data_IF_982030286575
#
_entry.id   IF_982030286575
#
_cell.length_a   1.000
_cell.length_b   1.000
_cell.length_c   1.000
_cell.angle_alpha   90.00
_cell.angle_beta   90.00
_cell.angle_gamma   90.00
#
_symmetry.space_group_name_H-M   'P 1'
#
loop_
_entity.id
_entity.type
_entity.pdbx_description
1 polymer ?
#
# COMPACT_ATOMS: atom_id res chain seq x y z
N UNK A 1 -20.47 -7.32 19.11
CA UNK A 1 -19.62 -7.80 17.62
C UNK A 1 -17.96 -7.12 18.19
N UNK A 2 -17.79 -6.00 18.17
CA UNK A 2 -16.32 -5.07 18.31
C UNK A 2 -15.45 -5.88 19.44
N UNK A 3 -15.95 -6.71 20.78
CA UNK A 3 -15.16 -7.66 21.66
C UNK A 3 -15.11 -8.65 20.90
N UNK A 4 -16.17 -9.65 20.34
CA UNK A 4 -15.98 -10.72 19.56
C UNK A 4 -15.36 -10.95 18.56
N UNK A 5 -15.21 -9.98 17.61
CA UNK A 5 -13.96 -9.99 16.58
C UNK A 5 -12.39 -9.52 17.00
N UNK A 6 -12.30 -9.00 17.97
CA UNK A 6 -11.47 -9.12 18.74
C UNK A 6 -10.42 -10.47 19.28
N UNK A 7 -11.75 -10.41 20.02
CA UNK A 7 -11.00 -12.54 20.65
C UNK A 7 -10.77 -13.32 19.89
N UNK A 8 -11.66 -13.21 18.39
CA UNK A 8 -11.17 -14.31 17.13
C UNK A 8 -9.99 -13.84 16.53
N UNK A 9 -9.64 -12.26 16.60
CA UNK A 9 -8.16 -11.91 15.61
C UNK A 9 -7.31 -12.35 16.63
N UNK A 10 -7.30 -12.23 18.34
CA UNK A 10 -6.33 -12.76 18.91
C UNK A 10 -6.03 -13.99 19.07
N UNK A 11 -7.44 -14.71 18.90
CA UNK A 11 -7.26 -16.63 19.06
C UNK A 11 -6.61 -17.03 17.64
N UNK A 12 -6.42 -16.56 16.79
CA UNK A 12 -6.07 -16.94 15.31
C UNK A 12 -5.75 -16.21 14.39
N UNK A 13 -4.92 -15.41 15.77
CA UNK A 13 -3.26 -14.46 14.77
C UNK A 13 -4.14 -13.80 13.60
N UNK A 14 -5.00 -13.12 13.67
CA UNK A 14 -5.48 -11.86 12.46
C UNK A 14 -6.01 -12.88 10.89
N UNK A 15 -5.56 -14.39 11.17
CA UNK A 15 -6.08 -15.24 10.06
C UNK A 15 -7.70 -15.03 9.65
N UNK A 16 -8.20 -14.34 8.60
CA UNK A 16 -9.10 -13.43 8.02
C UNK A 16 -10.48 -14.44 7.95
N UNK A 17 -9.92 -16.16 7.33
CA UNK A 17 -10.93 -17.54 6.86
C UNK A 17 -11.28 -17.89 8.70
N UNK A 18 -9.86 -18.09 9.72
CA UNK A 18 -10.82 -18.56 11.12
C UNK A 18 -11.56 -17.70 11.56
N UNK A 19 -11.38 -16.52 11.56
CA UNK A 19 -11.95 -15.21 11.85
C UNK A 19 -13.56 -15.36 11.73
N UNK A 20 -13.54 -15.53 9.97
CA UNK A 20 -14.96 -15.39 9.66
C UNK A 20 -15.52 -17.05 10.01
N UNK A 21 -15.30 -18.21 10.04
CA UNK A 21 -15.45 -19.23 10.52
C UNK A 21 -16.24 -19.23 12.06
N UNK A 22 -15.06 -18.49 12.92
CA UNK A 22 -15.23 -18.35 14.35
C UNK A 22 -16.74 -17.35 14.57
N UNK A 23 -17.07 -16.38 13.72
CA UNK A 23 -18.22 -15.86 13.48
C UNK A 23 -19.47 -16.03 13.28
N UNK A 24 -19.57 -17.10 11.79
CA UNK A 24 -20.53 -17.91 11.73
C UNK A 24 -20.94 -18.11 12.61
N UNK A 25 -19.70 -19.48 13.20
CA UNK A 25 -20.26 -20.52 14.54
C UNK A 25 -20.51 -19.66 15.86
N UNK A 26 -20.79 -18.48 15.72
CA UNK A 26 -20.95 -17.38 16.99
C UNK A 26 -20.04 -17.78 17.80
N UNK A 27 -18.68 -18.41 17.97
CA UNK A 27 -17.52 -18.16 18.99
C UNK A 27 -17.47 -16.78 19.54
N UNK A 28 -17.25 -16.96 21.43
CA UNK A 28 -17.31 -16.19 21.88
C UNK A 28 -15.59 -16.28 22.71
N UNK A 29 -14.49 -16.41 22.11
CA UNK A 29 -13.54 -16.30 22.70
C UNK A 29 -13.29 -15.08 23.77
N UNK A 30 -12.39 -15.38 25.35
CA UNK A 30 -12.31 -14.45 26.04
C UNK A 30 -11.70 -13.24 25.57
N UNK A 31 -12.15 -12.07 25.84
CA UNK A 31 -11.19 -10.69 24.68
C UNK A 31 -10.32 -10.42 26.04
N UNK A 32 -9.30 -10.41 25.62
CA UNK A 32 -7.53 -9.75 26.67
C UNK A 32 -7.72 -8.40 26.33
N UNK A 33 -7.87 -7.19 27.12
CA UNK A 33 -7.52 -6.14 26.56
C UNK A 33 -6.37 -5.86 26.41
N UNK A 34 -5.88 -5.34 25.29
CA UNK A 34 -4.57 -4.84 24.40
C UNK A 34 -4.39 -2.86 24.49
N UNK A 35 -3.24 -2.92 24.68
CA UNK A 35 -2.54 -1.40 24.18
C UNK A 35 -3.36 -0.92 23.09
N UNK A 36 -2.86 -1.92 22.12
CA UNK A 36 -2.89 -1.60 21.17
C UNK A 36 -4.23 -0.78 19.96
N UNK A 37 -4.28 0.08 19.94
CA UNK A 37 -5.46 0.72 19.04
C UNK A 37 -6.10 -0.20 18.08
N UNK A 38 -7.39 -0.39 17.91
CA UNK A 38 -7.65 -0.89 16.58
C UNK A 38 -9.42 -0.72 16.57
N UNK A 39 -9.70 -0.77 15.63
CA UNK A 39 -10.84 -0.72 14.77
C UNK A 39 -11.38 -2.05 14.19
N UNK A 40 -13.00 -2.24 14.19
CA UNK A 40 -13.54 -3.69 13.46
C UNK A 40 -14.60 -3.15 12.45
N UNK A 41 -14.93 -4.14 11.54
CA UNK A 41 -15.79 -3.57 10.61
C UNK A 41 -16.93 -3.22 11.18
N UNK A 42 -17.26 -3.63 11.93
CA UNK A 42 -18.04 -3.11 12.71
C UNK A 42 -18.33 -1.72 13.50
N UNK A 43 -17.14 -1.03 13.49
CA UNK A 43 -16.87 0.57 13.82
C UNK A 43 -17.35 1.61 12.27
N UNK A 44 -17.47 2.84 13.26
CA UNK A 44 -18.22 3.97 12.40
C UNK A 44 -16.61 4.18 11.32
N UNK A 45 -16.00 4.19 12.24
CA UNK A 45 -14.32 4.73 11.67
C UNK A 45 -13.70 4.05 11.16
N UNK A 46 -13.70 2.63 10.80
CA UNK A 46 -13.28 1.51 9.96
C UNK A 46 -13.52 2.43 8.64
N UNK A 47 -12.02 2.23 7.99
CA UNK A 47 -11.81 3.24 6.74
C UNK A 47 -12.97 2.96 5.31
N UNK A 48 -13.75 3.14 5.31
CA UNK A 48 -14.70 3.21 3.87
C UNK A 48 -14.38 2.28 3.08
N UNK A 49 -13.18 2.58 1.88
CA UNK A 49 -12.27 1.88 0.90
C UNK A 49 -12.24 0.38 1.18
N UNK A 50 -11.96 0.13 2.37
CA UNK A 50 -11.82 -1.03 2.78
C UNK A 50 -12.36 -1.97 2.50
N UNK A 51 -13.83 -1.67 2.59
CA UNK A 51 -14.88 -2.49 2.54
C UNK A 51 -15.65 -2.86 1.45
N UNK A 52 -15.16 -2.05 0.30
CA UNK A 52 -15.09 -2.50 -1.30
C UNK A 52 -14.24 -3.71 -1.62
N UNK A 53 -13.49 -4.34 -0.79
CA UNK A 53 -12.42 -5.43 -0.91
C UNK A 53 -13.37 -6.52 -0.81
N UNK A 54 -13.06 -7.40 -1.93
CA UNK A 54 -13.88 -8.97 -1.66
C UNK A 54 -13.20 -9.75 -0.18
N UNK A 55 -12.38 -9.74 0.06
CA UNK A 55 -12.68 -9.95 2.21
C UNK A 55 -12.20 -8.78 2.59
N UNK A 56 -12.84 -7.89 3.22
CA UNK A 56 -12.79 -6.78 4.33
C UNK A 56 -11.84 -7.23 5.33
N UNK A 57 -10.94 -6.43 5.90
CA UNK A 57 -10.25 -6.77 6.95
C UNK A 57 -11.51 -6.96 8.40
N UNK A 58 -11.81 -8.11 8.82
CA UNK A 58 -12.20 -8.02 10.17
C UNK A 58 -11.99 -7.08 11.49
N UNK A 59 -10.26 -6.97 11.31
CA UNK A 59 -9.55 -5.75 12.06
C UNK A 59 -8.76 -5.29 11.47
N UNK A 60 -8.59 -4.00 12.19
CA UNK A 60 -7.08 -3.38 11.99
C UNK A 60 -6.41 -2.76 12.96
N UNK A 61 -5.35 -3.12 13.20
CA UNK A 61 -4.57 -2.84 14.68
C UNK A 61 -3.29 -1.45 13.83
N UNK A 62 -3.78 -0.78 15.19
CA UNK A 62 -3.37 0.56 14.35
C UNK A 62 -2.45 1.43 15.06
N UNK A 63 -1.21 2.99 14.48
CA UNK A 63 -0.93 3.45 15.50
C UNK A 63 -0.98 4.42 14.51
N UNK A 64 -0.74 5.89 15.48
CA UNK A 64 -0.98 7.34 14.57
C UNK A 64 -2.21 7.69 14.31
N UNK A 65 -2.50 8.37 13.24
CA UNK A 65 -3.42 9.07 13.09
C UNK A 65 -4.39 8.24 11.41
N UNK A 66 -5.34 7.55 12.23
CA UNK A 66 -6.16 6.65 11.63
C UNK A 66 -6.95 7.91 10.05
N UNK A 67 -7.17 8.77 10.34
CA UNK A 67 -7.97 9.69 9.76
C UNK A 67 -7.39 10.07 8.14
N UNK A 68 -5.53 9.19 8.08
CA UNK A 68 -5.53 9.55 7.13
C UNK A 68 -5.99 8.41 6.03
N UNK A 69 -6.02 7.49 6.17
CA UNK A 69 -7.22 6.16 5.56
C UNK A 69 -8.37 6.81 4.87
N UNK A 70 -8.41 7.72 4.86
CA UNK A 70 -10.05 8.35 3.99
C UNK A 70 -9.82 9.96 3.29
N UNK A 71 -8.05 9.68 3.47
CA UNK A 71 -7.70 11.18 2.50
C UNK A 71 -7.16 10.60 0.98
N UNK A 72 -7.12 11.21 0.05
CA UNK A 72 -6.55 10.84 -1.37
C UNK A 72 -5.66 10.08 -1.05
N UNK A 73 -5.26 9.26 -2.26
CA UNK A 73 -3.99 8.19 -1.97
C UNK A 73 -3.33 7.78 -3.24
N UNK A 74 -1.97 8.07 -2.89
CA UNK A 74 -1.33 7.23 -4.20
C UNK A 74 -0.31 5.66 -3.22
N UNK A 75 -0.86 4.69 -4.20
CA UNK A 75 0.41 3.65 -3.72
C UNK A 75 1.60 4.00 -4.57
N UNK A 76 2.59 3.77 -3.70
CA UNK A 76 3.83 3.73 -4.52
C UNK A 76 4.44 2.05 -3.79
N UNK A 77 4.67 1.45 -5.39
CA UNK A 77 5.24 -0.18 -4.58
C UNK A 77 6.37 -0.04 -5.74
N UNK A 78 7.09 -1.46 -5.43
CA UNK A 78 7.92 -2.01 -6.51
C UNK A 78 9.01 -2.91 -5.55
N UNK A 79 10.36 -2.81 -6.77
CA UNK A 79 11.63 -4.43 -6.04
C UNK A 79 12.14 -4.29 -4.59
N UNK A 80 12.36 -4.82 -4.03
CA UNK A 80 13.09 -4.96 -2.97
C UNK A 80 14.80 -4.72 -2.90
N UNK A 81 14.79 -4.99 -4.35
CA UNK A 81 16.55 -4.81 -4.27
C UNK A 81 16.07 -3.74 -6.02
N UNK A 82 15.83 -2.21 -5.17
CA UNK A 82 15.54 -1.00 -6.19
C UNK A 82 17.01 -0.76 -6.48
N UNK A 83 17.11 -0.12 -7.83
CA UNK A 83 18.26 0.33 -8.53
C UNK A 83 18.05 1.68 -8.03
N UNK A 84 19.33 2.26 -8.49
CA UNK A 84 19.11 4.13 -8.32
C UNK A 84 18.03 4.45 -9.02
N UNK A 85 17.90 4.54 -10.13
CA UNK A 85 17.02 4.98 -11.10
C UNK A 85 15.35 4.94 -10.30
N UNK A 86 15.00 3.85 -9.38
CA UNK A 86 13.75 3.62 -9.20
C UNK A 86 13.57 4.42 -8.22
N UNK A 87 14.87 4.44 -6.96
CA UNK A 87 14.67 4.79 -5.73
C UNK A 87 14.87 6.68 -6.07
N UNK A 88 15.50 7.27 -7.15
CA UNK A 88 15.46 8.59 -7.56
C UNK A 88 13.92 9.06 -7.53
N UNK A 89 13.30 8.68 -8.64
CA UNK A 89 12.25 8.72 -9.06
C UNK A 89 10.83 8.26 -8.44
N UNK A 90 10.98 7.79 -7.28
CA UNK A 90 10.19 7.33 -5.87
C UNK A 90 10.31 8.60 -5.00
N UNK A 91 11.10 8.91 -4.71
CA UNK A 91 11.26 10.39 -4.39
C UNK A 91 11.07 11.29 -5.20
N UNK A 92 11.30 12.05 -6.01
CA UNK A 92 10.42 13.04 -7.48
C UNK A 92 9.00 12.75 -7.20
N UNK A 93 8.56 11.53 -7.29
CA UNK A 93 6.95 11.54 -7.56
C UNK A 93 6.12 11.58 -5.88
N UNK A 94 6.74 11.39 -4.89
CA UNK A 94 6.64 11.87 -3.87
C UNK A 94 6.58 13.14 -3.60
N UNK A 95 7.59 14.06 -4.17
CA UNK A 95 7.79 15.39 -4.35
C UNK A 95 6.79 16.19 -4.69
N UNK A 96 5.90 15.52 -5.64
CA UNK A 96 4.86 16.55 -6.79
C UNK A 96 3.37 15.79 -6.28
N UNK A 97 3.20 15.02 -5.01
CA UNK A 97 2.09 14.06 -4.68
C UNK A 97 2.08 15.22 -2.95
N UNK A 98 1.36 16.57 -3.17
CA UNK A 98 1.77 17.51 -2.14
C UNK A 98 0.15 17.30 -1.35
N UNK A 99 -0.83 17.01 -1.96
CA UNK A 99 -2.13 16.87 -1.41
C UNK A 99 -2.58 15.40 -1.13
N UNK A 100 -1.71 14.11 -1.32
CA UNK A 100 -2.17 12.85 -1.11
C UNK A 100 -1.22 11.94 -0.38
N UNK A 101 -1.84 11.09 0.26
CA UNK A 101 -1.23 10.17 1.14
C UNK A 101 -0.38 9.28 0.36
N UNK A 102 0.60 8.62 0.43
CA UNK A 102 1.23 7.69 0.18
C UNK A 102 1.18 6.70 0.93
N UNK A 103 0.38 5.60 0.56
CA UNK A 103 0.54 4.20 0.55
C UNK A 103 1.41 3.45 0.35
N UNK A 104 2.19 2.35 1.06
CA UNK A 104 3.22 1.45 0.81
C UNK A 104 3.15 0.06 1.84
N UNK A 105 4.07 -0.81 1.67
CA UNK A 105 4.25 -2.05 1.83
C UNK A 105 5.56 -2.06 3.57
N UNK A 106 6.22 -0.57 3.55
CA UNK A 106 6.99 -0.72 4.76
C UNK A 106 8.54 -2.64 4.26
N UNK A 107 8.76 -2.56 2.91
CA UNK A 107 9.00 -3.76 2.38
C UNK A 107 10.41 -3.10 2.10
N UNK A 108 11.98 -3.43 2.02
CA UNK A 108 12.79 -3.08 1.36
C UNK A 108 12.92 -2.33 0.06
N UNK A 109 13.84 -1.65 -0.43
CA UNK A 109 13.57 -0.94 -1.70
C UNK A 109 13.01 0.32 -1.74
N UNK A 110 11.89 0.08 -2.58
CA UNK A 110 10.94 1.27 -3.21
C UNK A 110 10.06 1.60 -1.76
N UNK A 111 9.37 0.24 -1.60
CA UNK A 111 8.53 0.64 -0.09
C UNK A 111 9.12 1.64 0.85
N UNK A 112 10.33 1.35 1.09
CA UNK A 112 10.94 2.07 2.49
C UNK A 112 11.45 3.32 1.84
N UNK A 113 12.17 3.74 0.71
CA UNK A 113 12.11 4.71 -0.05
C UNK A 113 11.15 6.05 -0.22
N UNK A 114 9.80 5.26 -0.38
CA UNK A 114 8.59 6.13 -0.32
C UNK A 114 8.29 6.59 1.29
N UNK A 115 8.28 6.03 2.07
CA UNK A 115 7.80 6.00 3.44
C UNK A 115 9.16 7.40 3.81
N UNK A 116 10.05 7.26 3.41
CA UNK A 116 11.26 8.23 3.91
C UNK A 116 11.35 9.18 3.29
N UNK A 117 11.29 9.49 1.54
CA UNK A 117 10.96 10.39 0.91
C UNK A 117 9.65 11.17 1.95
N UNK A 118 8.31 10.51 2.02
CA UNK A 118 7.35 11.33 2.03
C UNK A 118 7.48 11.74 3.51
N UNK A 119 8.47 11.24 4.65
CA UNK A 119 8.72 11.62 6.13
C UNK A 119 9.97 13.24 5.85
N UNK A 120 10.42 12.83 4.93
CA UNK A 120 11.22 13.98 4.75
C UNK A 120 10.59 15.32 3.94
N UNK A 121 9.80 15.18 3.37
CA UNK A 121 8.76 15.98 2.52
C UNK A 121 7.87 16.33 3.84
N UNK A 122 7.54 16.09 4.88
CA UNK A 122 6.47 16.18 5.41
C UNK A 122 5.08 16.04 4.73
N UNK A 123 5.26 14.64 4.01
CA UNK A 123 3.55 14.04 3.67
C UNK A 123 2.79 13.52 4.53
N UNK A 124 2.07 13.46 3.91
CA UNK A 124 1.17 11.90 4.53
C UNK A 124 1.19 10.73 4.33
N UNK A 125 2.01 9.62 5.24
CA UNK A 125 1.93 8.20 4.65
C UNK A 125 1.27 6.98 5.36
N UNK A 126 1.14 6.16 4.87
CA UNK A 126 0.37 4.98 5.22
C UNK A 126 1.46 4.11 5.13
N UNK A 127 2.08 3.22 6.12
CA UNK A 127 2.57 1.93 6.14
C UNK A 127 1.88 0.72 6.20
N UNK A 128 1.62 -0.21 5.81
CA UNK A 128 0.73 -1.16 6.00
C UNK A 128 1.62 -2.17 6.42
N UNK A 129 1.81 -3.13 7.07
CA UNK A 129 2.62 -4.38 7.88
C UNK A 129 2.10 -5.52 7.62
N UNK A 130 2.73 -6.63 7.61
CA UNK A 130 2.13 -8.17 7.27
C UNK A 130 2.56 -8.67 8.49
N UNK A 131 2.56 -8.19 9.61
CA UNK A 131 2.54 -8.56 10.81
C UNK A 131 2.05 -7.69 12.15
N UNK A 132 2.11 -8.37 13.34
CA UNK A 132 2.06 -7.45 14.76
C UNK A 132 2.74 -5.83 14.49
N UNK A 133 2.56 -4.89 14.67
CA UNK A 133 2.89 -3.70 14.69
C UNK A 133 4.01 -3.40 16.00
N UNK A 134 4.54 -4.07 16.57
CA UNK A 134 5.29 -4.37 17.80
C UNK A 134 6.42 -5.92 17.61
N UNK A 135 6.23 -5.73 15.91
CA UNK A 135 7.32 -6.97 15.36
C UNK A 135 7.74 -5.75 13.99
N UNK A 136 8.82 -5.20 13.91
CA UNK A 136 9.42 -4.75 13.07
C UNK A 136 9.62 -5.31 11.77
N UNK A 137 9.03 -5.57 10.69
CA UNK A 137 9.40 -5.87 9.57
C UNK A 137 10.13 -5.77 8.16
N UNK A 138 10.44 -5.74 7.43
CA UNK A 138 11.69 -5.84 7.92
C UNK A 138 12.98 -5.34 8.93
N UNK A 139 13.57 -5.58 9.82
CA UNK A 139 14.34 -5.10 10.71
C UNK A 139 15.13 -4.05 10.12
N UNK A 140 15.93 -3.48 8.67
CA UNK A 140 16.09 -2.69 8.36
C UNK A 140 15.32 -1.52 8.16
N UNK A 141 13.89 -1.46 8.26
CA UNK A 141 12.87 -0.60 8.53
C UNK A 141 12.48 -0.26 9.75
N UNK A 142 13.04 -0.82 10.69
CA UNK A 142 12.31 -0.70 12.05
C UNK A 142 12.17 1.07 12.29
N UNK A 143 12.82 1.86 11.86
CA UNK A 143 12.71 3.21 12.04
C UNK A 143 11.83 3.90 11.73
N UNK A 144 11.51 3.45 10.57
CA UNK A 144 9.90 3.69 9.73
C UNK A 144 8.88 3.41 10.91
N UNK A 145 8.84 1.86 11.89
CA UNK A 145 7.58 1.34 12.23
C UNK A 145 7.92 2.71 13.73
N UNK A 146 8.92 3.39 14.00
CA UNK A 146 9.01 4.31 15.19
C UNK A 146 8.46 5.78 14.60
N UNK A 147 8.71 5.89 13.51
CA UNK A 147 8.67 7.32 13.10
C UNK A 147 7.40 7.95 12.78
N UNK A 148 6.70 6.81 11.45
CA UNK A 148 5.25 7.05 11.38
C UNK A 148 4.32 7.31 11.93
N UNK A 149 3.98 6.18 13.33
CA UNK A 149 3.08 6.79 13.93
C UNK A 149 3.38 8.36 15.22
N UNK A 150 4.15 8.79 14.74
CA UNK A 150 4.26 10.22 15.26
C UNK A 150 3.57 11.48 14.82
N UNK A 151 2.96 11.07 13.42
CA UNK A 151 2.25 12.31 12.19
C UNK A 151 1.39 11.60 11.51
N UNK A 152 1.94 10.26 10.87
CA UNK A 152 1.10 9.27 10.04
C UNK A 152 0.52 8.30 10.47
N UNK A 153 0.90 6.75 9.92
CA UNK A 153 -0.12 5.88 10.07
C UNK A 153 0.60 4.68 9.99
N UNK A 154 0.45 3.58 10.55
CA UNK A 154 0.87 2.12 11.30
C UNK A 154 -0.49 1.64 10.90
N UNK A 155 -0.72 0.44 9.56
CA UNK A 155 -1.99 -0.21 9.75
C UNK A 155 -1.60 -2.04 10.01
N UNK A 156 -2.15 -2.71 10.41
CA UNK A 156 -1.95 -4.41 10.64
C UNK A 156 -3.28 -5.16 10.53
N UNK A 157 -3.57 -6.30 9.57
CA UNK A 157 -4.93 -6.55 9.97
C UNK A 157 -4.43 -8.08 11.55
N UNK A 158 -2.57 -7.99 11.82
CA UNK A 158 -2.23 -9.01 12.82
C UNK A 158 -1.95 -8.27 14.04
N UNK A 159 -2.82 -9.24 14.97
CA UNK A 159 -2.28 -8.35 16.11
C UNK A 159 -1.43 -8.41 16.60
N UNK A 160 -0.95 -7.95 17.99
CA UNK A 160 0.09 -7.69 18.40
C UNK A 160 0.89 -9.15 18.53
N UNK A 161 1.99 -9.20 18.92
CA UNK A 161 3.13 -10.65 18.58
C UNK A 161 2.91 -11.37 17.49
N UNK A 162 2.14 -11.38 16.35
CA UNK A 162 1.91 -12.49 15.03
C UNK A 162 3.38 -11.89 14.75
N UNK A 163 4.06 -13.14 14.04
CA UNK A 163 5.35 -12.86 13.31
C UNK A 163 5.15 -12.91 11.91
N UNK A 164 6.02 -12.07 11.26
CA UNK A 164 6.11 -11.51 9.75
C UNK A 164 6.08 -13.34 8.98
N UNK A 165 4.91 -13.78 8.65
CA UNK A 165 4.80 -15.25 8.15
C UNK A 165 4.30 -14.92 6.17
N UNK A 166 5.08 -16.06 5.80
CA UNK A 166 5.31 -15.56 3.92
C UNK A 166 4.04 -14.88 3.28
N UNK A 167 2.92 -15.91 3.78
CA UNK A 167 1.35 -15.50 3.27
C UNK A 167 1.12 -14.69 3.86
N UNK A 168 1.46 -13.48 4.71
CA UNK A 168 1.11 -12.46 5.25
C UNK A 168 1.10 -11.29 3.79
N UNK A 169 2.04 -11.13 3.46
CA UNK A 169 2.62 -10.20 2.48
C UNK A 169 1.98 -9.89 1.44
N UNK A 170 1.98 -11.18 1.09
CA UNK A 170 0.36 -11.17 -0.61
C UNK A 170 -0.58 -10.56 -0.07
N UNK A 171 -1.19 -11.08 0.97
CA UNK A 171 -2.50 -11.25 1.77
C UNK A 171 -2.29 -9.79 1.89
N UNK A 172 -1.83 -8.83 2.97
CA UNK A 172 -1.61 -7.41 2.69
C UNK A 172 -1.52 -6.39 1.50
N UNK A 173 -1.18 -7.08 0.31
CA UNK A 173 -0.87 -6.05 -0.45
C UNK A 173 -2.59 -5.86 -0.85
N UNK A 174 -3.23 -6.51 -0.83
CA UNK A 174 -4.74 -5.87 -1.24
C UNK A 174 -4.91 -4.62 -0.37
N UNK A 175 -4.66 -4.41 0.80
CA UNK A 175 -4.78 -3.44 1.61
C UNK A 175 -4.44 -1.73 0.98
N UNK A 176 -2.70 -2.16 0.60
CA UNK A 176 -2.09 -0.89 -0.33
C UNK A 176 -3.62 -0.57 -1.19
N UNK A 177 -3.69 -1.45 -2.38
CA UNK A 177 -4.68 -1.17 -3.38
C UNK A 177 -5.78 -0.77 -2.94
N UNK A 178 -6.64 -1.39 -2.34
CA UNK A 178 -7.49 -0.75 -1.76
C UNK A 178 -7.97 0.85 -0.99
N UNK A 179 -6.38 0.98 -0.11
CA UNK A 179 -6.48 2.56 0.58
C UNK A 179 -5.97 3.31 -0.71
N UNK A 180 -5.89 3.03 -2.20
CA UNK A 180 -5.29 3.74 -2.95
C UNK A 180 -6.29 4.38 -4.27
N UNK A 181 -6.01 5.56 -4.63
CA UNK A 181 -7.12 5.72 -5.91
C UNK A 181 -6.14 5.25 -7.44
N UNK A 182 -5.08 5.77 -7.03
CA UNK A 182 -4.17 4.61 -7.89
C UNK A 182 -2.76 4.08 -7.37
N UNK A 183 -2.11 3.10 -8.28
CA UNK A 183 -0.84 2.25 -7.86
C UNK A 183 0.35 2.84 -8.92
N UNK A 184 1.32 3.60 -8.43
CA UNK A 184 2.22 3.34 -9.02
C UNK A 184 3.60 2.68 -8.49
N UNK A 185 3.98 2.14 -9.91
CA UNK A 185 5.42 0.80 -10.22
C UNK A 185 6.59 1.49 -10.52
N UNK A 186 7.35 1.79 -9.20
CA UNK A 186 8.61 2.51 -9.55
C UNK A 186 9.83 1.08 -9.88
N UNK A 187 9.46 -0.34 -10.01
CA UNK A 187 10.83 -1.18 -10.50
C UNK A 187 9.59 -2.21 -10.11
N UNK A 188 9.80 -2.98 -11.04
CA UNK A 188 9.20 -4.42 -11.28
C UNK A 188 9.91 -5.88 -11.93
N UNK A 189 10.38 -6.78 -11.63
CA UNK A 189 10.87 -8.11 -12.38
C UNK A 189 9.87 -8.49 -13.00
N UNK A 190 9.77 -9.52 -13.60
CA UNK A 190 8.60 -10.41 -14.39
C UNK A 190 7.89 -11.12 -13.41
N UNK A 191 8.76 -12.09 -11.98
CA UNK A 191 8.05 -12.44 -11.04
C UNK A 191 7.86 -11.74 -9.47
N UNK A 192 7.67 -10.86 -9.85
CA UNK A 192 8.27 -9.59 -8.48
C UNK A 192 6.62 -9.89 -7.99
N UNK A 193 6.76 -9.83 -6.58
CA UNK A 193 5.15 -9.95 -5.85
C UNK A 193 4.88 -8.30 -6.00
N UNK A 194 5.18 -7.60 -6.74
CA UNK A 194 4.62 -6.47 -6.59
C UNK A 194 3.81 -6.55 -7.77
N UNK A 195 3.53 -7.68 -8.51
CA UNK A 195 2.43 -7.81 -9.73
C UNK A 195 1.22 -8.56 -8.74
N UNK A 196 1.25 -9.22 -7.55
CA UNK A 196 0.06 -9.50 -6.92
C UNK A 196 -1.07 -8.28 -6.68
N UNK A 197 -0.58 -7.00 -6.09
CA UNK A 197 -0.86 -5.62 -5.95
C UNK A 197 -1.26 -5.08 -6.85
N UNK A 198 -0.96 -4.95 -8.06
CA UNK A 198 -1.52 -4.05 -9.36
C UNK A 198 -2.18 -5.24 -10.25
N UNK A 199 -2.50 -6.44 -9.49
CA UNK A 199 -3.89 -7.33 -9.30
C UNK A 199 -5.08 -6.89 -8.98
N UNK A 200 -4.53 -6.88 -7.96
CA UNK A 200 -5.50 -6.32 -6.63
C UNK A 200 -6.31 -5.07 -7.02
N UNK A 201 -4.90 -4.28 -7.34
CA UNK A 201 -5.22 -2.97 -8.21
C UNK A 201 -6.61 -2.61 -9.37
N UNK A 202 -6.02 -3.60 -10.18
CA UNK A 202 -7.08 -3.47 -11.41
C UNK A 202 -8.51 -4.63 -11.40
N UNK A 203 -8.61 -5.38 -9.83
CA UNK A 203 -9.88 -5.72 -9.93
C UNK A 203 -10.65 -4.59 -8.98
N UNK A 204 -9.71 -3.42 -8.09
CA UNK A 204 -10.39 -2.64 -7.39
C UNK A 204 -10.87 -1.70 -9.03
N UNK A 205 -10.42 -1.21 -10.07
CA UNK A 205 -10.67 -0.52 -11.00
C UNK A 205 -9.53 0.74 -10.18
N UNK A 206 -8.47 0.53 -10.40
CA UNK A 206 -7.66 1.82 -9.73
C UNK A 206 -6.46 1.40 -11.22
N UNK A 207 -6.34 2.73 -10.90
CA UNK A 207 -4.90 3.56 -12.43
C UNK A 207 -4.03 2.97 -11.65
N UNK A 208 -3.21 2.24 -12.61
CA UNK A 208 -1.88 1.61 -12.95
C UNK A 208 -0.93 1.94 -13.39
N UNK A 209 0.15 2.61 -12.77
CA UNK A 209 0.74 3.44 -13.76
C UNK A 209 2.62 3.08 -13.43
N UNK A 210 3.38 2.69 -14.46
CA UNK A 210 4.43 2.15 -14.49
C UNK A 210 5.85 2.85 -14.98
N UNK A 211 6.59 3.26 -14.35
CA UNK A 211 8.33 3.49 -14.56
C UNK A 211 8.71 3.45 -15.83
N UNK A 212 8.94 3.53 -17.27
CA UNK A 212 9.51 2.84 -18.15
C UNK A 212 10.79 2.15 -17.98
N UNK A 213 11.49 1.31 -18.25
CA UNK A 213 12.87 1.17 -18.78
C UNK A 213 14.04 0.56 -19.72
N UNK A 214 14.78 0.79 -19.88
CA UNK A 214 15.21 0.43 -21.12
C UNK A 214 14.54 -1.00 -21.29
N UNK A 215 14.97 -1.49 -22.94
CA UNK A 215 14.41 -2.59 -23.44
C UNK A 215 15.58 -3.91 -22.70
N UNK A 216 15.52 -4.42 -22.70
CA UNK A 216 16.18 -5.81 -21.98
C UNK A 216 17.04 -5.38 -20.71
N UNK A 217 15.98 -4.68 -19.86
CA UNK A 217 16.99 -4.06 -18.29
C UNK A 217 15.98 -5.09 -17.60
N UNK A 218 16.25 -6.21 -16.48
CA UNK A 218 15.94 -6.95 -16.15
C UNK A 218 14.77 -6.99 -14.87
N UNK A 219 15.41 -5.71 -14.36
CA UNK A 219 15.32 -4.71 -13.03
C UNK A 219 13.42 -4.17 -13.36
N UNK A 220 13.74 -3.68 -14.70
CA UNK A 220 12.25 -3.01 -14.93
C UNK A 220 11.52 -3.80 -16.32
N UNK A 221 12.07 -5.51 -16.46
CA UNK A 221 11.17 -6.10 -16.92
C UNK A 221 9.46 -5.97 -17.26
N UNK A 222 9.14 -6.42 -15.75
CA UNK A 222 7.90 -6.29 -15.38
C UNK A 222 6.76 -5.13 -15.39
N UNK A 223 7.60 -3.66 -15.20
CA UNK A 223 7.12 -2.77 -15.33
C UNK A 223 6.27 -2.27 -17.14
N UNK A 224 7.61 -2.31 -18.08
CA UNK A 224 7.36 -2.59 -19.28
C UNK A 224 6.13 -3.41 -20.03
N UNK A 225 6.40 -5.01 -19.08
CA UNK A 225 4.94 -5.63 -19.27
C UNK A 225 3.87 -5.24 -19.29
N UNK A 226 3.79 -4.79 -18.39
CA UNK A 226 2.71 -3.74 -17.25
C UNK A 226 2.01 -2.86 -18.52
N UNK A 227 3.02 -2.32 -19.16
CA UNK A 227 2.72 -1.06 -19.93
C UNK A 227 1.97 -1.37 -21.37
N UNK A 228 3.01 -2.27 -21.54
CA UNK A 228 2.25 -3.23 -23.02
C UNK A 228 1.19 -4.07 -22.89
N UNK A 229 0.52 -4.47 -21.36
CA UNK A 229 -0.95 -4.56 -20.62
C UNK A 229 -1.55 -3.35 -20.95
N UNK A 230 -1.51 -2.09 -20.87
CA UNK A 230 -2.54 -0.63 -21.23
C UNK A 230 -2.08 -0.24 -19.71
N UNK A 231 -1.07 -0.33 -18.83
CA UNK A 231 -0.63 0.52 -17.68
C UNK A 231 -0.01 1.70 -18.39
N UNK A 232 -0.17 2.79 -17.27
CA UNK A 232 0.07 4.17 -17.63
C UNK A 232 1.53 4.88 -17.92
N UNK A 233 2.41 5.01 -18.54
CA UNK A 233 3.14 5.17 -18.98
C UNK A 233 3.75 6.38 -17.90
N UNK A 234 4.96 6.46 -16.52
CA UNK A 234 4.90 7.44 -16.03
C UNK A 234 6.43 8.02 -17.00
N UNK A 235 6.42 9.08 -17.73
CA UNK A 235 7.58 9.36 -17.89
C UNK A 235 8.14 10.79 -17.04
N UNK A 236 7.20 11.58 -16.32
CA UNK A 236 7.79 12.36 -15.78
C UNK A 236 6.94 12.47 -14.20
N UNK A 237 7.31 12.92 -13.15
CA UNK A 237 6.39 12.79 -11.94
C UNK A 237 5.30 13.89 -12.08
N UNK A 238 5.41 14.71 -12.56
CA UNK A 238 4.33 16.04 -12.84
C UNK A 238 3.05 15.31 -13.71
N UNK A 239 3.02 14.05 -14.04
CA UNK A 239 1.98 13.64 -14.74
C UNK A 239 0.96 12.83 -13.72
N UNK A 240 1.37 12.66 -12.35
CA UNK A 240 0.64 12.09 -11.68
C UNK A 240 -0.48 13.26 -10.73
N UNK A 241 -0.10 14.71 -11.06
CA UNK A 241 -0.61 15.58 -10.36
C UNK A 241 -1.90 16.42 -11.49
N UNK A 242 -1.94 15.76 -12.63
CA UNK A 242 -2.60 16.35 -13.89
C UNK A 242 -3.73 15.62 -13.72
N UNK A 243 -4.84 16.10 -13.97
CA UNK A 243 -6.21 15.76 -14.26
C UNK A 243 -6.23 14.50 -15.50
N UNK A 244 -7.23 13.66 -15.66
CA UNK A 244 -7.42 12.91 -17.06
C UNK A 244 -7.43 14.08 -18.01
N UNK A 245 -8.08 14.77 -17.94
CA UNK A 245 -8.55 16.06 -19.25
C UNK A 245 -7.21 16.68 -19.52
N UNK A 246 -6.52 16.97 -18.35
CA UNK A 246 -5.13 17.85 -18.75
C UNK A 246 -4.16 16.60 -19.52
N UNK A 247 -3.86 15.22 -18.98
CA UNK A 247 -3.25 14.83 -19.28
C UNK A 247 -3.32 14.47 -20.80
N UNK A 248 -4.59 14.21 -21.20
CA UNK A 248 -5.16 14.01 -22.89
C UNK A 248 -4.94 15.36 -23.75
N UNK A 249 -4.67 16.25 -23.22
CA UNK A 249 -4.38 17.62 -23.73
C UNK A 249 -2.69 17.88 -23.92
N UNK A 250 -1.94 17.30 -22.90
CA UNK A 250 -0.74 17.29 -22.83
C UNK A 250 -0.12 16.24 -23.66
N UNK A 251 -0.58 15.38 -24.23
CA UNK A 251 -0.23 14.14 -24.68
C UNK A 251 -0.44 14.51 -26.52
N UNK A 252 -1.78 15.40 -26.43
CA UNK A 252 -2.36 16.03 -27.71
C UNK A 252 -1.28 17.18 -28.81
N UNK A 253 -0.56 17.90 -27.44
CA UNK A 253 0.29 18.75 -27.73
C UNK A 253 1.83 18.66 -27.92
N UNK A 254 2.04 17.42 -27.34
CA UNK A 254 3.49 17.10 -27.55
C UNK A 254 3.58 16.25 -28.79
N UNK A 255 2.69 14.90 -29.31
CA UNK A 255 2.50 14.57 -30.69
C UNK A 255 2.36 16.12 -31.62
N UNK A 256 1.86 17.21 -31.48
CA UNK A 256 2.07 18.34 -32.75
C UNK A 256 3.29 19.09 -32.14
N UNK A 257 4.27 19.11 -31.12
CA UNK A 257 5.74 19.44 -31.30
C UNK A 257 6.28 18.34 -31.58
N UNK A 258 6.31 17.28 -32.26
CA UNK A 258 7.23 15.99 -32.75
C UNK A 258 7.21 16.70 -34.72
N UNK A 259 7.58 17.53 -34.48
CA UNK A 259 8.31 17.39 -36.35
C UNK A 259 9.22 16.93 -36.71
N UNK A 260 8.73 15.35 -37.10
CA UNK A 260 9.83 14.48 -37.89
C UNK A 260 10.25 15.11 -38.99
#
# INVERSE_FOLDING_TARGET
MRKQILGLALRYQGEWEQITEGLKQGEKPPCSEIATPYVTWADAEYPALLRQLRFPPWILFYQGNLALADLPATGIIGSRQACRYGLTMTERCCGVLKDEVIVSGLALGIDGAAHRAALRLCRGTIGIAGCGLDRPYPAYNRDLYMELPKANLLLSEYPPQTPPLKHHFPWRNRLIAALSDRIVVMQAGFHSGTMLTVNEAIELNREVWCLPYPAMNKEGEGCNLLISQGAEILMEPSQLTRTPQERRQACKNRVKTMKF
#
